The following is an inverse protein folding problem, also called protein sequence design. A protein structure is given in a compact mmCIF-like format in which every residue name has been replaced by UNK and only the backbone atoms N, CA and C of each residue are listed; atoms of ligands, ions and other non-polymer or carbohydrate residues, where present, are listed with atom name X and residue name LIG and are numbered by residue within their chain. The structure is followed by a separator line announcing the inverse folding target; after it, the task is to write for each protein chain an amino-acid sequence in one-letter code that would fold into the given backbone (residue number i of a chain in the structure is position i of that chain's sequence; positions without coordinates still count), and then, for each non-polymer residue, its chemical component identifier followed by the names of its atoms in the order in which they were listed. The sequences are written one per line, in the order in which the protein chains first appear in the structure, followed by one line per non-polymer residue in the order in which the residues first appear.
data_IF_249088100273
#
_entry.id   IF_249088100273
#
_cell.length_a   1.000
_cell.length_b   1.000
_cell.length_c   1.000
_cell.angle_alpha   90.00
_cell.angle_beta   90.00
_cell.angle_gamma   90.00
#
_symmetry.space_group_name_H-M   'P 1'
#
loop_
_entity.id
_entity.type
_entity.pdbx_description
1 polymer ?
#
# COMPACT_ATOMS: atom_id res chain seq x y z
N UNK A 1 -51.55 -36.89 47.80
CA UNK A 1 -49.81 -36.79 47.47
C UNK A 1 -50.24 -35.83 46.19
N UNK A 2 -50.01 -34.12 46.05
CA UNK A 2 -49.68 -34.26 44.78
C UNK A 2 -48.41 -33.50 44.53
N UNK A 3 -47.70 -34.48 43.14
CA UNK A 3 -46.52 -34.09 42.35
C UNK A 3 -46.65 -32.81 41.78
N UNK A 4 -46.17 -31.92 42.48
CA UNK A 4 -46.00 -30.64 41.96
C UNK A 4 -44.88 -30.82 40.80
N UNK A 5 -45.00 -30.33 39.35
CA UNK A 5 -43.64 -30.56 38.56
C UNK A 5 -43.33 -29.45 37.93
N UNK A 6 -42.35 -29.12 38.81
CA UNK A 6 -41.34 -27.78 38.21
C UNK A 6 -40.86 -27.84 36.74
N UNK A 7 -41.09 -27.10 35.86
CA UNK A 7 -40.86 -26.60 34.48
C UNK A 7 -39.57 -26.26 34.31
N UNK A 8 -38.39 -25.91 34.67
CA UNK A 8 -37.20 -25.69 34.20
C UNK A 8 -37.05 -25.22 32.89
N UNK A 9 -37.80 -23.74 32.31
CA UNK A 9 -37.17 -23.32 31.66
C UNK A 9 -36.26 -22.59 30.82
N UNK A 10 -35.27 -23.55 30.45
CA UNK A 10 -33.66 -23.03 29.83
C UNK A 10 -34.08 -22.05 29.18
N UNK A 11 -33.74 -20.78 29.04
CA UNK A 11 -34.01 -19.61 27.95
C UNK A 11 -32.71 -19.30 27.71
N UNK A 12 -32.15 -20.84 26.85
CA UNK A 12 -30.79 -20.00 25.48
C UNK A 12 -31.03 -18.66 25.30
N UNK A 13 -29.61 -18.12 25.85
CA UNK A 13 -29.21 -16.76 25.15
C UNK A 13 -28.43 -17.29 24.47
N UNK A 14 -29.30 -17.05 22.64
CA UNK A 14 -28.42 -16.93 21.54
C UNK A 14 -27.80 -16.05 21.83
N UNK A 15 -26.51 -15.72 22.14
CA UNK A 15 -25.58 -14.79 21.68
C UNK A 15 -25.61 -14.64 20.17
N UNK A 16 -25.56 -13.91 19.78
CA UNK A 16 -25.64 -13.70 18.00
C UNK A 16 -24.09 -12.91 18.30
N UNK A 17 -23.13 -13.23 17.98
CA UNK A 17 -21.88 -13.01 17.96
C UNK A 17 -21.79 -12.02 16.31
N UNK A 18 -21.85 -10.78 16.48
CA UNK A 18 -21.90 -10.13 15.06
C UNK A 18 -20.80 -10.21 14.64
N UNK A 19 -20.01 -11.26 13.27
CA UNK A 19 -19.23 -11.48 12.50
C UNK A 19 -18.26 -10.10 12.23
N UNK A 20 -17.98 -9.62 13.38
CA UNK A 20 -17.47 -8.02 12.94
C UNK A 20 -16.21 -8.37 12.36
N UNK A 21 -15.76 -8.10 11.54
CA UNK A 21 -14.16 -8.05 10.58
C UNK A 21 -13.04 -7.33 11.66
N UNK A 22 -12.34 -8.22 11.75
CA UNK A 22 -11.13 -8.10 12.74
C UNK A 22 -10.37 -6.76 11.70
N UNK A 23 -9.34 -5.58 12.61
CA UNK A 23 -8.42 -4.65 11.93
C UNK A 23 -7.83 -5.39 10.64
N UNK A 24 -7.05 -6.62 11.00
CA UNK A 24 -6.58 -7.45 10.07
C UNK A 24 -7.26 -8.14 9.41
N UNK A 25 -8.32 -8.37 9.11
CA UNK A 25 -8.56 -8.71 7.70
C UNK A 25 -9.02 -8.10 7.29
N UNK A 26 -9.16 -6.61 7.48
CA UNK A 26 -9.53 -5.09 7.03
C UNK A 26 -8.24 -4.98 6.35
N UNK A 27 -7.70 -5.21 6.71
CA UNK A 27 -5.80 -4.70 6.02
C UNK A 27 -5.65 -5.98 4.78
N UNK A 28 -5.80 -6.45 5.41
CA UNK A 28 -5.56 -8.17 4.27
C UNK A 28 -6.52 -8.01 2.89
N UNK A 29 -7.64 -7.78 3.27
CA UNK A 29 -8.92 -6.93 2.09
C UNK A 29 -8.31 -5.68 1.98
N UNK A 30 -7.40 -4.66 2.14
CA UNK A 30 -7.14 -3.36 1.16
C UNK A 30 -5.85 -4.12 0.80
N UNK A 31 -4.82 -5.38 1.25
CA UNK A 31 -3.40 -5.48 0.77
C UNK A 31 -3.72 -6.23 -0.64
N UNK A 32 -5.13 -7.34 -0.44
CA UNK A 32 -5.62 -8.26 -1.45
C UNK A 32 -6.28 -6.97 -2.97
N UNK A 33 -6.80 -6.03 -2.27
CA UNK A 33 -7.58 -5.39 -3.60
C UNK A 33 -6.44 -4.02 -4.04
N UNK A 34 -5.21 -3.84 -3.56
CA UNK A 34 -4.02 -3.12 -4.07
C UNK A 34 -3.26 -4.07 -5.19
N UNK A 35 -2.76 -5.40 -4.41
CA UNK A 35 -2.10 -6.11 -5.22
C UNK A 35 -2.77 -7.30 -6.30
N UNK A 36 -2.93 -6.32 -6.83
CA UNK A 36 -3.13 -7.28 -8.74
C UNK A 36 -1.48 -7.86 -9.12
N UNK A 37 -2.34 -9.45 -9.34
CA UNK A 37 -1.16 -10.19 -10.49
C UNK A 37 -0.44 -9.26 -11.33
N UNK A 38 -0.78 -8.42 -12.15
CA UNK A 38 -0.70 -7.50 -12.65
C UNK A 38 -1.00 -6.04 -12.71
N UNK A 39 -0.04 -4.98 -12.80
CA UNK A 39 -1.23 -3.49 -12.92
C UNK A 39 -0.18 -2.60 -13.93
N UNK A 40 -0.77 -2.19 -14.70
CA UNK A 40 -0.06 -0.48 -15.32
C UNK A 40 -0.47 0.56 -14.53
N UNK A 41 0.58 1.49 -13.64
CA UNK A 41 -0.24 2.63 -12.71
C UNK A 41 0.42 4.13 -13.52
N UNK A 42 -0.08 5.10 -13.74
CA UNK A 42 0.23 6.32 -14.16
C UNK A 42 0.49 6.90 -13.06
N UNK A 43 1.69 7.73 -12.17
CA UNK A 43 1.84 8.29 -11.31
C UNK A 43 2.26 9.84 -11.64
N UNK A 44 1.84 10.53 -10.88
CA UNK A 44 2.10 12.00 -10.54
C UNK A 44 2.55 12.72 -9.17
N UNK A 45 3.72 13.05 -9.34
CA UNK A 45 4.25 13.16 -7.60
C UNK A 45 4.67 13.94 -8.00
N UNK A 46 4.02 15.23 -6.73
CA UNK A 46 3.90 16.72 -6.77
C UNK A 46 5.35 17.06 -5.77
N UNK A 47 6.42 17.29 -6.12
CA UNK A 47 7.82 18.08 -5.07
C UNK A 47 7.11 19.10 -4.43
N UNK A 48 6.84 19.59 -3.16
CA UNK A 48 6.55 20.86 -2.62
C UNK A 48 7.86 21.29 -2.25
N UNK A 49 8.86 22.09 -2.52
CA UNK A 49 10.07 23.16 -2.32
C UNK A 49 9.70 24.57 -1.60
N UNK A 50 10.69 24.40 -0.98
CA UNK A 50 10.38 26.10 -0.10
C UNK A 50 10.18 27.31 -1.12
N UNK A 51 10.63 27.35 -2.32
CA UNK A 51 10.07 28.53 -3.36
C UNK A 51 9.30 28.13 -4.65
N UNK A 52 9.57 26.84 -4.91
CA UNK A 52 8.69 25.61 -5.96
C UNK A 52 8.51 24.94 -5.97
N UNK A 53 7.41 24.30 -6.31
CA UNK A 53 7.05 22.99 -6.35
C UNK A 53 7.42 22.36 -8.08
N UNK A 54 7.65 20.82 -8.15
CA UNK A 54 8.04 20.39 -9.13
C UNK A 54 7.01 18.73 -9.41
N UNK A 55 6.26 19.13 -10.71
CA UNK A 55 5.75 17.51 -10.56
C UNK A 55 6.68 16.75 -11.83
N UNK A 56 6.57 14.85 -11.46
CA UNK A 56 7.29 14.54 -11.92
C UNK A 56 6.01 13.67 -12.50
N UNK A 57 5.89 12.83 -14.12
CA UNK A 57 4.98 11.88 -13.95
C UNK A 57 5.55 10.75 -14.30
N UNK A 58 5.39 9.58 -14.29
CA UNK A 58 6.04 8.03 -14.51
C UNK A 58 4.44 7.12 -14.59
N UNK A 59 5.07 6.53 -16.28
CA UNK A 59 4.32 4.88 -15.92
C UNK A 59 4.80 3.66 -15.41
N UNK A 60 4.26 2.79 -14.90
CA UNK A 60 4.48 2.12 -14.46
C UNK A 60 4.23 0.48 -14.57
N UNK A 61 4.93 -0.37 -14.95
CA UNK A 61 3.97 -1.83 -14.88
C UNK A 61 4.91 -2.55 -13.61
N UNK A 62 4.26 -3.44 -13.08
CA UNK A 62 4.53 -3.80 -12.01
C UNK A 62 3.82 -5.11 -12.24
N UNK A 63 4.47 -6.08 -11.47
CA UNK A 63 3.93 -7.92 -11.66
C UNK A 63 4.24 -8.49 -10.57
N UNK A 64 3.28 -9.00 -9.82
CA UNK A 64 3.32 -8.70 -8.29
C UNK A 64 3.90 -7.83 -7.61
N UNK A 65 4.87 -8.67 -6.55
CA UNK A 65 5.93 -7.86 -5.84
C UNK A 65 7.00 -7.71 -6.18
N UNK A 66 7.69 -8.95 -7.19
CA UNK A 66 9.06 -8.84 -7.35
C UNK A 66 9.64 -8.07 -8.51
N UNK A 67 8.81 -7.48 -9.17
CA UNK A 67 8.91 -7.20 -10.95
C UNK A 67 8.29 -5.76 -10.91
N UNK A 68 8.62 -4.59 -11.27
CA UNK A 68 8.57 -3.38 -11.49
C UNK A 68 9.37 -2.73 -12.31
N UNK A 69 8.73 -2.17 -13.82
CA UNK A 69 9.62 -1.50 -14.52
C UNK A 69 9.14 0.11 -14.31
N UNK A 70 9.69 1.17 -14.35
CA UNK A 70 9.19 2.30 -14.13
C UNK A 70 9.74 3.56 -15.47
N UNK A 71 9.17 4.02 -16.42
CA UNK A 71 9.45 4.57 -17.20
C UNK A 71 9.24 6.32 -16.58
N UNK A 72 10.12 7.44 -16.59
CA UNK A 72 9.58 8.90 -16.36
C UNK A 72 9.37 9.34 -17.61
N UNK A 73 8.03 10.24 -17.12
CA UNK A 73 7.97 10.75 -18.79
C UNK A 73 7.79 12.15 -18.46
N UNK A 74 7.78 12.77 -17.23
CA UNK A 74 8.12 14.31 -16.98
C UNK A 74 8.85 14.80 -16.24
N UNK A 75 9.22 15.54 -15.51
CA UNK A 75 9.68 16.81 -16.84
C UNK A 75 10.83 16.84 -17.29
N UNK A 76 10.89 17.35 -19.01
CA UNK A 76 12.00 16.97 -19.62
C UNK A 76 13.12 16.44 -19.36
N UNK A 77 13.78 17.21 -18.32
CA UNK A 77 15.41 16.81 -17.20
C UNK A 77 15.17 15.35 -16.92
N UNK A 78 14.32 14.72 -16.63
CA UNK A 78 13.60 13.68 -16.00
C UNK A 78 13.10 12.12 -17.29
N UNK A 79 12.77 12.88 -18.23
CA UNK A 79 11.94 12.58 -19.09
C UNK A 79 12.98 11.31 -20.13
N UNK A 80 12.67 9.84 -20.23
CA UNK A 80 13.23 8.64 -20.23
C UNK A 80 14.52 7.99 -19.77
N UNK A 81 14.56 8.95 -18.21
CA UNK A 81 14.67 7.71 -17.41
C UNK A 81 14.59 6.56 -16.93
N UNK A 82 14.11 5.62 -16.20
CA UNK A 82 13.72 4.02 -16.46
C UNK A 82 14.53 3.45 -15.90
N UNK A 83 13.73 2.82 -14.80
CA UNK A 83 13.77 2.00 -13.11
C UNK A 83 13.30 0.65 -13.28
N UNK A 84 14.32 -0.72 -12.93
CA UNK A 84 13.82 -1.70 -13.55
C UNK A 84 13.96 -2.35 -11.15
N UNK A 85 12.89 -2.66 -10.78
CA UNK A 85 13.10 -3.91 -9.47
C UNK A 85 12.88 -5.10 -9.81
N UNK A 86 13.90 -6.31 -9.46
CA UNK A 86 13.91 -7.66 -9.68
C UNK A 86 14.36 -8.16 -8.22
N UNK A 87 13.54 -7.96 -7.27
CA UNK A 87 13.21 -8.73 -5.88
C UNK A 87 14.00 -7.39 -5.48
N UNK A 88 14.87 -7.91 -4.69
CA UNK A 88 15.63 -6.55 -3.65
C UNK A 88 16.48 -5.73 -4.78
N UNK A 89 16.88 -5.99 -6.09
CA UNK A 89 17.52 -5.21 -6.87
C UNK A 89 16.90 -4.46 -7.49
N UNK A 90 17.54 -2.99 -7.57
CA UNK A 90 16.97 -1.72 -8.21
C UNK A 90 18.03 -1.45 -9.23
N UNK A 91 17.55 -1.26 -10.49
CA UNK A 91 18.41 -0.53 -11.70
C UNK A 91 18.48 0.74 -11.51
N UNK A 92 19.38 1.70 -12.30
CA UNK A 92 18.47 3.11 -13.06
C UNK A 92 19.25 2.93 -14.27
N UNK A 93 18.35 3.52 -15.55
CA UNK A 93 19.40 3.67 -16.55
C UNK A 93 18.79 5.18 -16.77
N UNK A 94 19.85 6.14 -17.18
CA UNK A 94 19.77 7.73 -17.14
C UNK A 94 19.83 7.27 -18.81
N UNK A 95 19.15 8.17 -19.55
CA UNK A 95 19.43 8.67 -21.45
C UNK A 95 20.15 9.34 -21.47
N UNK A 96 20.50 10.70 -20.29
CA UNK A 96 21.85 11.28 -20.62
C UNK A 96 22.95 10.90 -20.86
N UNK A 97 23.80 9.55 -20.20
CA UNK A 97 24.69 9.10 -20.10
C UNK A 97 24.55 7.87 -20.63
N UNK A 98 23.38 6.94 -21.30
CA UNK A 98 23.47 5.93 -21.77
C UNK A 98 24.16 5.06 -20.82
N UNK A 99 23.70 5.25 -19.65
CA UNK A 99 24.10 3.90 -18.51
C UNK A 99 23.24 3.57 -17.78
N UNK A 100 22.94 2.16 -17.17
CA UNK A 100 22.57 1.23 -16.55
C UNK A 100 23.40 1.11 -15.24
N UNK A 101 22.70 2.00 -14.00
CA UNK A 101 23.62 1.45 -12.71
C UNK A 101 22.83 0.41 -11.81
N UNK A 102 23.10 -0.03 -10.79
CA UNK A 102 22.52 -0.38 -9.99
C UNK A 102 22.86 0.82 -8.72
N UNK A 103 21.25 0.77 -8.30
CA UNK A 103 21.12 1.26 -6.88
C UNK A 103 21.59 0.02 -5.57
N UNK A 104 22.47 0.81 -5.11
CA UNK A 104 22.97 -0.39 -3.80
C UNK A 104 23.39 0.09 -2.80
N UNK A 105 23.32 -0.33 -1.28
CA UNK A 105 23.75 0.26 -0.44
C UNK A 105 23.21 1.25 0.54
N UNK A 106 24.32 2.48 0.54
CA UNK A 106 24.05 3.74 0.76
C UNK A 106 23.49 4.64 -0.54
N UNK A 107 23.21 3.88 -1.69
CA UNK A 107 22.35 4.75 -2.54
C UNK A 107 20.85 4.43 -2.53
N UNK A 108 20.76 3.29 -1.90
CA UNK A 108 19.09 3.08 -1.67
C UNK A 108 18.34 4.06 -0.79
N UNK A 109 19.47 4.81 0.30
CA UNK A 109 18.83 5.86 1.37
C UNK A 109 18.72 7.01 1.22
N UNK A 110 19.10 7.32 -0.76
CA UNK A 110 18.89 8.99 -1.38
C UNK A 110 17.49 8.77 -1.61
N UNK A 111 16.85 9.83 -1.75
CA UNK A 111 15.43 10.69 -1.95
C UNK A 111 15.35 10.12 -3.72
N UNK A 112 14.35 9.51 -3.98
CA UNK A 112 14.04 9.39 -5.28
C UNK A 112 13.50 10.64 -6.09
N UNK A 113 14.16 11.43 -7.08
CA UNK A 113 13.62 12.35 -7.73
C UNK A 113 14.02 13.73 -6.69
N UNK A 114 14.75 13.73 -5.46
CA UNK A 114 14.41 14.45 -4.78
C UNK A 114 13.44 14.75 -3.98
N UNK A 115 12.92 13.87 -3.75
CA UNK A 115 11.58 13.88 -2.89
C UNK A 115 11.66 13.35 -1.69
N UNK A 116 10.63 13.24 -0.61
CA UNK A 116 10.84 13.20 0.61
C UNK A 116 11.38 11.06 0.59
N UNK A 117 10.64 10.83 -0.01
CA UNK A 117 10.48 9.34 -0.51
C UNK A 117 12.06 8.71 -0.78
N UNK A 118 12.79 8.21 0.05
CA UNK A 118 13.90 7.12 -0.65
C UNK A 118 13.59 5.98 -1.50
N UNK A 119 14.60 5.38 -2.21
CA UNK A 119 14.76 4.02 -2.69
C UNK A 119 14.48 2.59 -2.11
N UNK A 120 14.43 2.93 -0.89
CA UNK A 120 14.22 1.74 -0.01
C UNK A 120 12.59 1.40 0.41
N UNK A 121 12.19 2.85 0.43
CA UNK A 121 10.51 3.09 0.54
C UNK A 121 10.04 2.83 -0.65
N UNK A 122 10.31 3.22 -1.89
CA UNK A 122 9.95 2.52 -3.05
C UNK A 122 10.22 1.59 -3.74
N UNK A 123 10.94 0.51 -2.73
CA UNK A 123 11.07 -1.06 -2.65
C UNK A 123 9.97 -2.09 -2.03
N UNK A 124 9.92 -0.75 -1.10
CA UNK A 124 8.87 -1.59 0.05
C UNK A 124 7.93 -2.10 -0.37
N UNK A 125 7.75 -3.98 -0.30
CA UNK A 125 6.35 -4.67 -0.76
C UNK A 125 5.92 -5.77 0.17
N UNK A 126 6.22 -5.20 1.70
CA UNK A 126 5.63 -5.99 2.24
C UNK A 126 3.82 -5.54 2.25
N UNK A 127 3.40 -6.74 3.21
CA UNK A 127 2.04 -6.56 3.26
C UNK A 127 1.68 -5.74 4.10
N UNK A 128 0.86 -4.54 4.06
CA UNK A 128 0.71 -3.61 5.34
C UNK A 128 0.56 -4.53 7.02
N UNK A 129 -0.02 -5.71 6.81
CA UNK A 129 -0.38 -6.40 7.94
C UNK A 129 1.65 -6.34 8.66
N UNK A 130 2.49 -6.38 8.09
CA UNK A 130 3.84 -6.88 8.72
C UNK A 130 4.12 -5.19 9.20
N UNK A 131 3.98 -4.24 8.35
CA UNK A 131 4.44 -3.20 8.61
C UNK A 131 3.86 -2.54 9.45
N UNK A 132 2.50 -2.25 9.79
CA UNK A 132 1.09 -1.49 10.37
C UNK A 132 0.95 -2.52 11.78
N UNK A 133 0.82 -1.88 13.11
CA UNK A 133 -0.63 -2.64 13.86
C UNK A 133 -1.67 -1.92 13.59
N UNK A 134 -2.59 -2.79 13.41
CA UNK A 134 -4.54 -1.76 12.75
C UNK A 134 -5.08 -2.33 14.55
N UNK A 135 -5.52 -1.24 14.91
CA UNK A 135 -7.05 -1.08 15.78
C UNK A 135 -7.81 -0.61 15.07
N UNK A 136 -8.92 -1.48 15.02
CA UNK A 136 -10.58 -1.06 15.06
C UNK A 136 -11.53 -0.17 15.68
N UNK A 137 -11.70 0.98 15.88
CA UNK A 137 -11.78 2.20 16.83
C UNK A 137 -13.30 2.15 16.21
N UNK A 138 -14.33 1.43 15.22
CA UNK A 138 -15.09 1.43 15.05
C UNK A 138 -15.31 1.72 13.43
N UNK A 139 -16.89 1.99 13.07
CA UNK A 139 -17.28 2.79 11.68
C UNK A 139 -18.21 3.72 11.95
N UNK A 140 -17.78 4.57 10.63
CA UNK A 140 -18.29 6.02 10.29
C UNK A 140 -19.24 5.86 9.41
N UNK A 141 -19.60 6.53 9.32
CA UNK A 141 -21.16 7.19 8.11
C UNK A 141 -20.48 8.21 6.78
N UNK A 142 -19.80 8.17 5.92
CA UNK A 142 -19.26 9.21 4.98
C UNK A 142 -20.42 8.75 3.88
N UNK A 143 -20.94 10.17 2.92
CA UNK A 143 -21.75 9.88 1.77
C UNK A 143 -22.86 8.78 1.64
N UNK A 144 -23.71 8.50 3.11
CA UNK A 144 -24.15 7.08 3.17
C UNK A 144 -23.88 6.35 2.66
N UNK A 145 -22.22 5.50 2.81
CA UNK A 145 -21.71 4.35 3.21
C UNK A 145 -20.93 4.26 4.33
N UNK A 146 -21.46 2.71 5.14
CA UNK A 146 -20.47 2.67 5.87
C UNK A 146 -18.71 2.84 5.94
N UNK A 147 -17.94 3.21 6.43
CA UNK A 147 -16.88 2.88 6.71
C UNK A 147 -15.86 2.83 8.04
N UNK A 148 -15.19 2.24 7.67
CA UNK A 148 -14.34 1.11 9.02
C UNK A 148 -13.27 2.32 9.54
N UNK A 149 -13.38 2.40 10.70
CA UNK A 149 -12.06 3.72 11.27
C UNK A 149 -10.86 2.61 12.13
N UNK A 150 -9.86 3.00 11.15
CA UNK A 150 -9.01 2.17 11.68
C UNK A 150 -7.27 3.13 12.01
N UNK A 151 -7.09 2.61 12.98
CA UNK A 151 -5.62 3.78 13.27
C UNK A 151 -4.91 2.63 13.53
#
# INVERSE_FOLDING_TARGET
MKNCLIIFFLSSLLFTQSDQMSANDIIKAIDKNLNADSRVITSKMVIKGRRNSRTIESKNWIVGTELAFTEYLSPPREAGTKMLKIGEKLYTYSPQTDRVIQISGHMLRQSVMGSDMSYNDMMEDRPMEQLYKATLEGSIKIDDREHYNIT
#
